data_IF_407875588433
#
_entry.id   IF_407875588433
#
_cell.length_a   1.000
_cell.length_b   1.000
_cell.length_c   1.000
_cell.angle_alpha   90.00
_cell.angle_beta   90.00
_cell.angle_gamma   90.00
#
_symmetry.space_group_name_H-M   'P 1'
#
loop_
_entity.id
_entity.type
_entity.pdbx_description
1 polymer ?
#
# COMPACT_ATOMS: atom_id res chain seq x y z
N UNK A 1 14.19 5.74 -14.41
CA UNK A 1 14.53 5.01 -12.67
C UNK A 1 14.28 3.27 -12.65
N UNK A 2 14.45 2.99 -11.18
CA UNK A 2 14.03 1.65 -11.63
C UNK A 2 12.77 0.94 -11.64
N UNK A 3 11.60 1.78 -11.08
CA UNK A 3 10.50 1.26 -11.87
C UNK A 3 9.98 1.29 -13.39
N UNK A 4 10.58 2.74 -14.14
CA UNK A 4 10.07 1.80 -15.56
C UNK A 4 10.89 1.29 -16.16
N UNK A 5 12.15 0.52 -15.46
CA UNK A 5 13.44 -0.13 -16.27
C UNK A 5 12.40 -1.42 -16.14
N UNK A 6 11.92 -1.73 -14.50
CA UNK A 6 11.06 -3.16 -14.24
C UNK A 6 9.90 -3.33 -15.35
N UNK A 7 9.20 -2.05 -15.48
CA UNK A 7 7.51 -2.19 -15.85
C UNK A 7 7.54 -2.15 -17.54
N UNK A 8 8.82 -1.65 -18.36
CA UNK A 8 9.35 -1.35 -19.47
C UNK A 8 9.58 -2.36 -20.11
N UNK A 9 9.84 -3.68 -19.38
CA UNK A 9 11.21 -4.85 -19.74
C UNK A 9 10.97 -6.42 -19.66
N UNK A 10 10.30 -6.25 -18.25
CA UNK A 10 10.06 -7.86 -17.82
C UNK A 10 8.38 -8.27 -17.72
N UNK A 11 8.11 -9.21 -18.08
CA UNK A 11 6.35 -9.85 -17.50
C UNK A 11 6.48 -10.60 -16.18
N UNK A 12 7.62 -10.82 -15.64
CA UNK A 12 7.49 -11.71 -14.69
C UNK A 12 8.32 -11.52 -13.65
N UNK A 13 8.25 -11.67 -12.61
CA UNK A 13 8.75 -11.52 -11.26
C UNK A 13 10.18 -12.34 -11.45
N UNK A 14 10.49 -13.40 -11.75
CA UNK A 14 11.58 -14.07 -11.72
C UNK A 14 12.32 -13.75 -12.84
N UNK A 15 12.03 -13.09 -14.34
CA UNK A 15 12.52 -12.24 -15.09
C UNK A 15 13.67 -10.85 -14.47
N UNK A 16 12.80 -10.38 -13.70
CA UNK A 16 13.32 -9.30 -12.92
C UNK A 16 14.07 -9.83 -11.96
N UNK A 17 13.84 -10.69 -11.06
CA UNK A 17 15.14 -11.16 -9.90
C UNK A 17 16.14 -11.67 -11.02
N UNK A 18 16.07 -12.79 -12.40
CA UNK A 18 17.05 -12.61 -12.72
C UNK A 18 18.16 -11.31 -13.82
N UNK A 19 17.05 -10.51 -14.03
CA UNK A 19 18.14 -9.08 -14.43
C UNK A 19 19.11 -8.23 -13.55
N UNK A 20 18.03 -8.17 -12.26
CA UNK A 20 18.54 -7.91 -10.87
C UNK A 20 19.99 -7.79 -10.68
N UNK A 21 20.98 -9.81 -10.62
CA UNK A 21 21.84 -9.80 -10.55
C UNK A 21 23.25 -9.37 -12.00
N UNK A 22 22.89 -9.01 -12.61
CA UNK A 22 23.49 -8.17 -13.65
C UNK A 22 23.78 -6.98 -13.67
N UNK A 23 22.96 -5.95 -13.13
CA UNK A 23 22.61 -4.71 -13.08
C UNK A 23 23.32 -4.32 -11.57
N UNK A 24 24.29 -2.73 -11.89
CA UNK A 24 24.66 -2.20 -11.24
C UNK A 24 23.67 -1.19 -10.64
N UNK A 25 23.08 -0.86 -9.31
CA UNK A 25 22.08 -0.62 -8.63
C UNK A 25 23.23 1.05 -8.12
N UNK A 26 22.88 1.86 -8.57
CA UNK A 26 23.33 3.25 -7.87
C UNK A 26 22.30 4.26 -7.26
N UNK A 27 22.62 5.07 -6.23
CA UNK A 27 22.34 6.35 -5.44
C UNK A 27 22.42 7.43 -6.32
N UNK A 28 21.49 7.68 -7.17
CA UNK A 28 21.33 9.04 -7.96
C UNK A 28 20.76 10.26 -6.95
N UNK A 29 21.64 11.60 -6.79
CA UNK A 29 20.84 12.55 -5.92
C UNK A 29 20.01 13.30 -6.81
N UNK A 30 18.99 13.85 -6.31
CA UNK A 30 17.66 14.30 -6.93
C UNK A 30 17.49 15.34 -6.18
N UNK A 31 17.36 16.58 -6.95
CA UNK A 31 16.86 18.00 -6.10
C UNK A 31 15.26 18.22 -6.80
N UNK A 32 14.41 17.97 -5.63
CA UNK A 32 12.84 17.93 -5.73
C UNK A 32 12.45 18.99 -5.07
N UNK A 33 11.79 20.19 -5.18
CA UNK A 33 11.24 20.98 -4.14
C UNK A 33 12.37 21.66 -3.36
N UNK A 34 11.45 21.38 -1.70
CA UNK A 34 12.50 21.91 -1.13
C UNK A 34 13.74 20.78 -0.81
N UNK A 35 14.24 19.81 -1.28
CA UNK A 35 15.10 18.50 -1.13
C UNK A 35 16.25 19.11 -2.17
N UNK A 36 17.31 19.27 -1.47
CA UNK A 36 18.67 19.76 -2.77
C UNK A 36 19.93 18.68 -2.81
N UNK A 37 19.95 17.37 -3.77
CA UNK A 37 21.15 16.40 -3.83
C UNK A 37 20.38 15.40 -2.87
N UNK A 38 19.35 15.10 -2.77
CA UNK A 38 18.99 14.26 -1.77
C UNK A 38 18.59 12.86 -2.90
N UNK A 39 19.09 11.46 -1.74
CA UNK A 39 19.18 10.39 -2.38
C UNK A 39 18.29 9.57 -1.77
N UNK A 40 16.69 9.40 -2.23
CA UNK A 40 15.56 8.96 -1.27
C UNK A 40 16.00 7.00 -0.78
N UNK A 41 15.58 6.94 0.42
CA UNK A 41 16.39 5.38 0.20
C UNK A 41 14.70 4.34 -0.20
N UNK A 42 15.30 4.15 -0.78
CA UNK A 42 14.14 3.33 -1.97
C UNK A 42 14.26 1.80 -1.66
N UNK A 43 12.81 1.00 -1.32
CA UNK A 43 12.77 -0.32 -1.96
C UNK A 43 12.01 -0.87 -2.81
N UNK A 44 12.04 -1.80 -3.35
CA UNK A 44 10.68 -2.15 -4.39
C UNK A 44 10.08 -2.84 -3.68
N UNK A 45 8.28 -3.32 -4.12
CA UNK A 45 7.52 -4.13 -4.45
C UNK A 45 7.19 -4.33 -5.89
N UNK A 46 7.44 -5.81 -6.06
CA UNK A 46 6.74 -6.08 -7.80
C UNK A 46 6.31 -7.44 -7.53
N UNK A 47 5.30 -7.33 -8.25
CA UNK A 47 3.84 -8.42 -8.62
C UNK A 47 3.74 -8.60 -10.32
N UNK A 48 3.45 -9.77 -9.83
CA UNK A 48 3.32 -9.78 -11.64
C UNK A 48 1.94 -10.83 -11.99
N UNK A 49 0.99 -10.62 -12.62
CA UNK A 49 -0.45 -11.34 -13.22
C UNK A 49 -0.78 -12.34 -13.04
N UNK A 50 0.29 -13.71 -12.49
CA UNK A 50 0.85 -14.56 -11.65
C UNK A 50 0.10 -14.50 -10.17
N UNK A 51 0.11 -13.24 -9.78
CA UNK A 51 0.06 -13.26 -8.52
C UNK A 51 1.34 -13.26 -7.48
N UNK A 52 2.72 -13.83 -7.87
CA UNK A 52 3.40 -13.99 -7.33
C UNK A 52 4.06 -12.63 -7.22
N UNK A 53 4.72 -12.66 -6.17
CA UNK A 53 5.52 -11.06 -5.30
C UNK A 53 6.66 -11.17 -4.76
N UNK A 54 7.72 -10.04 -4.92
CA UNK A 54 8.62 -10.02 -4.74
C UNK A 54 9.52 -8.74 -3.97
N UNK A 55 9.91 -8.84 -2.50
CA UNK A 55 10.47 -7.52 -2.55
C UNK A 55 12.03 -7.22 -2.61
N UNK A 56 12.47 -6.15 -3.19
CA UNK A 56 13.69 -6.11 -3.58
C UNK A 56 14.27 -4.68 -2.82
N UNK A 57 15.67 -5.37 -1.43
CA UNK A 57 16.15 -3.82 -1.17
C UNK A 57 17.73 -4.10 -1.09
N UNK A 58 17.88 -3.20 -1.09
CA UNK A 58 19.23 -2.61 -1.53
C UNK A 58 19.87 -1.61 0.06
N UNK A 59 21.00 -2.81 0.59
CA UNK A 59 21.45 -2.78 1.62
C UNK A 59 23.16 -2.66 2.03
N UNK A 60 23.73 -2.49 2.50
CA UNK A 60 24.98 -2.59 2.64
C UNK A 60 25.90 -2.64 0.95
N UNK A 61 25.30 -2.04 -0.09
CA UNK A 61 25.51 -2.17 -1.21
C UNK A 61 25.49 -3.40 -2.22
N UNK A 62 24.31 -4.17 -1.36
CA UNK A 62 23.83 -5.27 -1.39
C UNK A 62 22.16 -5.88 -2.24
N UNK A 63 22.06 -6.22 -3.35
CA UNK A 63 20.89 -6.43 -3.61
C UNK A 63 20.30 -7.57 -3.32
N UNK A 64 19.29 -7.53 -2.20
CA UNK A 64 18.56 -8.44 -1.25
C UNK A 64 17.09 -8.88 -2.21
N UNK A 65 16.79 -10.11 -2.85
CA UNK A 65 15.59 -10.04 -3.56
C UNK A 65 14.78 -11.23 -2.28
N UNK A 66 14.11 -10.83 -1.95
CA UNK A 66 12.85 -11.67 -1.02
C UNK A 66 11.35 -12.15 -1.59
N UNK A 67 11.06 -13.51 -1.36
CA UNK A 67 9.48 -13.72 -2.34
C UNK A 67 8.66 -13.33 -0.80
N UNK A 68 7.71 -12.74 -1.41
CA UNK A 68 6.72 -12.21 -0.84
C UNK A 68 4.98 -13.03 -1.10
N UNK A 69 5.00 -13.56 -0.12
CA UNK A 69 3.75 -14.29 -0.01
C UNK A 69 2.43 -13.63 0.20
N UNK A 70 3.13 -12.79 0.87
CA UNK A 70 2.12 -11.67 1.47
C UNK A 70 1.16 -10.81 1.00
N UNK A 71 2.36 -9.96 -0.28
CA UNK A 71 2.08 -9.25 -1.15
C UNK A 71 1.67 -7.90 -0.05
N UNK A 72 2.39 -7.64 0.79
CA UNK A 72 2.11 -6.26 1.35
C UNK A 72 3.74 -5.72 1.70
N UNK A 73 4.18 -4.68 1.72
CA UNK A 73 5.39 -4.19 2.15
C UNK A 73 4.60 -2.45 2.28
N UNK A 74 5.86 -2.06 3.57
CA UNK A 74 5.62 -0.39 4.00
C UNK A 74 6.91 0.30 3.74
N UNK A 75 7.52 0.32 4.97
CA UNK A 75 9.00 1.20 4.38
C UNK A 75 9.81 0.07 5.99
N UNK A 76 11.13 0.99 6.36
CA UNK A 76 11.70 0.18 7.17
C UNK A 76 11.09 -0.64 8.74
N UNK A 77 11.62 -1.50 9.03
CA UNK A 77 13.08 -2.08 8.89
C UNK A 77 13.08 -2.91 7.51
N UNK A 78 14.41 -3.84 7.50
CA UNK A 78 14.25 -4.56 6.24
C UNK A 78 12.89 -5.94 6.25
N UNK A 79 12.68 -5.96 4.95
CA UNK A 79 11.54 -7.15 5.12
C UNK A 79 11.19 -8.27 5.71
N UNK A 80 12.35 -9.04 6.26
CA UNK A 80 13.13 -10.40 6.91
C UNK A 80 12.38 -9.93 8.17
N UNK A 81 12.86 -8.78 8.77
CA UNK A 81 11.97 -8.41 9.98
C UNK A 81 10.85 -8.05 10.05
N UNK A 82 10.44 -7.67 9.11
CA UNK A 82 8.25 -7.44 9.46
C UNK A 82 8.19 -9.12 9.38
N UNK A 83 8.63 -9.79 8.89
CA UNK A 83 8.24 -11.48 8.72
C UNK A 83 8.01 -11.76 9.96
N UNK A 84 9.23 -11.23 10.83
CA UNK A 84 9.54 -11.91 12.34
C UNK A 84 8.87 -11.16 12.96
N UNK A 85 8.69 -9.93 12.92
CA UNK A 85 7.40 -9.16 13.47
C UNK A 85 6.16 -9.94 13.47
N UNK A 86 5.94 -10.60 12.18
CA UNK A 86 4.65 -11.03 12.18
C UNK A 86 4.31 -12.17 14.16
N UNK A 87 5.26 -12.99 14.39
CA UNK A 87 5.02 -13.58 15.45
C UNK A 87 4.38 -13.12 16.66
N UNK A 88 5.14 -11.69 17.08
CA UNK A 88 3.99 -11.21 17.96
C UNK A 88 2.72 -10.99 18.15
N UNK A 89 1.80 -11.34 16.95
CA UNK A 89 0.60 -11.19 16.56
C UNK A 89 -0.41 -12.55 16.59
N UNK A 90 0.24 -13.56 16.19
CA UNK A 90 -0.14 -15.19 15.93
C UNK A 90 -1.47 -15.47 16.90
N UNK A 91 -1.97 -14.79 17.89
CA UNK A 91 -3.45 -14.53 18.48
C UNK A 91 -4.45 -13.88 18.01
N UNK A 92 -3.81 -13.37 17.16
CA UNK A 92 -4.62 -12.21 16.58
C UNK A 92 -5.89 -12.41 15.61
N UNK A 93 -6.92 -12.54 15.25
CA UNK A 93 -8.37 -13.52 14.79
C UNK A 93 -9.28 -12.32 14.28
N UNK A 94 -10.18 -12.42 13.59
CA UNK A 94 -11.73 -11.91 13.01
C UNK A 94 -12.28 -12.37 14.12
N UNK A 95 -12.32 -13.91 14.76
CA UNK A 95 -13.67 -14.03 15.83
C UNK A 95 -12.94 -13.64 17.26
N UNK A 96 -14.24 -13.05 17.70
CA UNK A 96 -14.11 -13.03 19.10
C UNK A 96 -13.82 -13.98 20.21
N UNK A 97 -12.79 -13.72 21.30
CA UNK A 97 -12.72 -14.74 22.17
C UNK A 97 -13.48 -15.60 23.03
N UNK A 98 -13.04 -16.50 23.24
CA UNK A 98 -14.30 -16.95 24.27
C UNK A 98 -14.07 -16.12 25.27
N UNK A 99 -14.91 -16.42 26.14
CA UNK A 99 -15.70 -15.93 27.11
C UNK A 99 -14.35 -16.47 28.73
N UNK A 100 -13.81 -15.08 29.58
CA UNK A 100 -12.53 -15.81 30.48
C UNK A 100 -13.89 -15.90 31.80
N UNK A 101 -13.88 -17.18 32.29
CA UNK A 101 -13.77 -17.65 33.98
C UNK A 101 -12.43 -16.83 34.76
N UNK A 102 -12.96 -16.19 35.89
CA UNK A 102 -11.67 -16.11 37.15
C UNK A 102 -12.85 -16.38 38.40
N UNK A 103 -12.32 -16.78 39.60
CA UNK A 103 -13.04 -16.78 40.41
C UNK A 103 -14.72 -16.69 40.52
N UNK A 104 -15.05 -17.89 39.49
CA UNK A 104 -16.38 -17.70 39.51
C UNK A 104 -17.19 -16.33 38.60
N UNK A 105 -16.85 -15.23 38.19
CA UNK A 105 -17.18 -14.63 37.29
C UNK A 105 -16.97 -14.80 36.08
N UNK A 106 -17.68 -14.56 35.09
CA UNK A 106 -17.79 -14.30 33.55
C UNK A 106 -17.21 -13.42 32.86
N UNK A 107 -16.29 -12.87 32.37
CA UNK A 107 -15.50 -12.09 31.72
C UNK A 107 -15.97 -12.04 30.04
N UNK A 108 -16.84 -11.65 29.92
CA UNK A 108 -17.08 -11.50 28.19
C UNK A 108 -16.52 -10.48 27.02
N UNK A 109 -16.41 -10.64 26.20
CA UNK A 109 -15.88 -9.36 25.22
C UNK A 109 -16.79 -8.34 25.37
N UNK A 110 -16.51 -7.21 24.80
CA UNK A 110 -17.63 -5.82 25.13
C UNK A 110 -18.03 -5.65 23.98
N UNK A 111 -17.88 -6.23 23.14
CA UNK A 111 -18.48 -6.35 22.00
C UNK A 111 -17.74 -7.24 20.35
N UNK A 112 -17.79 -6.79 19.15
CA UNK A 112 -17.47 -7.64 18.25
C UNK A 112 -16.11 -6.91 17.77
N UNK A 113 -15.25 -7.69 17.41
CA UNK A 113 -13.92 -7.13 17.10
C UNK A 113 -12.56 -7.06 18.33
N UNK A 114 -13.36 -8.13 19.19
CA UNK A 114 -12.55 -8.21 20.41
C UNK A 114 -11.50 -8.92 19.99
N UNK A 115 -11.99 -10.30 19.04
CA UNK A 115 -10.46 -11.04 18.22
C UNK A 115 -9.13 -10.38 18.18
N UNK A 116 -9.45 -9.23 17.48
CA UNK A 116 -8.65 -8.22 16.97
C UNK A 116 -7.28 -7.32 17.66
N UNK A 117 -8.12 -7.73 19.31
CA UNK A 117 -6.89 -7.07 20.28
C UNK A 117 -5.86 -6.90 20.55
N UNK A 118 -4.79 -6.39 19.90
CA UNK A 118 -3.17 -6.37 19.77
C UNK A 118 -3.08 -5.76 18.40
N UNK A 119 -3.62 -5.51 17.80
CA UNK A 119 -3.40 -4.87 16.11
C UNK A 119 -3.11 -3.59 16.42
N UNK A 120 -2.28 -2.65 16.03
CA UNK A 120 -1.53 -1.75 16.18
C UNK A 120 -1.94 -0.55 15.49
N UNK A 121 -2.49 0.52 15.82
CA UNK A 121 -2.99 2.06 15.36
C UNK A 121 -2.11 2.88 15.27
N UNK A 122 -1.56 2.97 15.32
CA UNK A 122 0.10 4.30 15.23
C UNK A 122 -0.05 4.09 13.75
N UNK A 123 0.59 5.24 12.91
CA UNK A 123 0.98 5.15 11.59
C UNK A 123 2.50 4.67 11.58
N UNK A 124 3.29 4.16 12.20
CA UNK A 124 4.27 3.35 12.03
C UNK A 124 4.52 2.19 10.96
N UNK A 125 5.66 2.25 10.54
CA UNK A 125 5.66 1.53 9.28
C UNK A 125 5.17 -0.04 9.42
N UNK A 126 5.80 -0.46 10.51
CA UNK A 126 5.43 -1.84 11.30
C UNK A 126 3.91 -2.04 11.52
N UNK A 127 3.60 -1.02 12.06
CA UNK A 127 2.01 -0.97 12.43
C UNK A 127 1.44 -1.25 11.94
N UNK A 128 1.47 -0.60 10.45
CA UNK A 128 1.13 -0.42 9.33
C UNK A 128 0.94 -1.67 8.43
N UNK A 129 2.64 -2.42 8.28
CA UNK A 129 2.61 -3.37 7.54
C UNK A 129 1.57 -4.60 8.58
N UNK A 130 1.66 -4.83 10.21
CA UNK A 130 0.47 -5.68 10.22
C UNK A 130 -0.33 -5.35 10.79
N UNK A 131 -1.01 -4.31 10.51
CA UNK A 131 -2.21 -4.20 10.07
C UNK A 131 -2.89 -4.32 8.72
N UNK A 132 -2.17 -4.23 7.88
CA UNK A 132 -2.68 -4.39 6.40
C UNK A 132 -2.44 -5.67 6.23
N UNK A 133 -1.24 -6.48 6.62
CA UNK A 133 -1.41 -8.27 6.60
C UNK A 133 -2.78 -8.84 7.28
N UNK A 134 -2.91 -8.22 8.53
CA UNK A 134 -4.21 -8.64 8.67
C UNK A 134 -5.40 -8.58 8.22
N UNK A 135 -5.86 -7.27 7.73
CA UNK A 135 -6.80 -7.02 6.80
C UNK A 135 -6.69 -7.83 5.71
N UNK A 136 -5.85 -7.98 5.47
CA UNK A 136 -5.62 -8.71 3.57
C UNK A 136 -5.69 -10.17 3.78
N UNK A 137 -5.22 -10.32 4.76
CA UNK A 137 -5.70 -12.15 4.78
C UNK A 137 -6.84 -12.38 6.15
N UNK A 138 -7.39 -11.46 6.69
CA UNK A 138 -9.16 -12.10 7.11
C UNK A 138 -10.30 -11.54 6.55
N UNK A 139 -10.47 -10.67 5.38
CA UNK A 139 -11.43 -10.48 4.49
C UNK A 139 -11.89 -11.60 3.82
N UNK A 140 -13.22 -11.54 3.55
CA UNK A 140 -13.85 -12.50 2.72
C UNK A 140 -13.49 -11.81 1.38
N UNK A 141 -13.10 -12.98 0.42
CA UNK A 141 -12.65 -13.33 -1.02
C UNK A 141 -14.00 -12.38 -1.85
N UNK A 142 -14.61 -11.95 -2.81
CA UNK A 142 -15.14 -10.93 -3.75
C UNK A 142 -14.99 -11.30 -5.18
N UNK A 143 -16.48 -11.73 -5.83
CA UNK A 143 -16.13 -12.93 -6.92
C UNK A 143 -15.67 -11.90 -8.45
N UNK A 144 -15.68 -10.21 -8.22
CA UNK A 144 -14.96 -9.92 -9.33
C UNK A 144 -14.01 -8.77 -9.15
N UNK A 145 -13.83 -8.04 -9.83
CA UNK A 145 -13.10 -6.84 -10.54
C UNK A 145 -13.53 -5.71 -9.38
N UNK A 146 -14.45 -5.33 -9.97
CA UNK A 146 -14.76 -3.57 -9.33
C UNK A 146 -14.98 -4.04 -7.86
N UNK A 147 -16.03 -5.32 -7.40
CA UNK A 147 -16.18 -5.20 -5.91
C UNK A 147 -13.92 -5.71 -5.39
N UNK A 148 -13.23 -6.13 -5.73
CA UNK A 148 -12.28 -6.19 -5.76
C UNK A 148 -11.42 -5.37 -5.51
N UNK A 149 -11.35 -4.15 -6.23
CA UNK A 149 -10.96 -2.68 -6.31
C UNK A 149 -11.76 -2.14 -5.16
N UNK A 150 -13.28 -2.04 -5.02
CA UNK A 150 -13.96 -2.07 -3.50
C UNK A 150 -13.44 -2.17 -2.59
N UNK A 151 -12.95 -3.44 -2.18
CA UNK A 151 -12.49 -3.98 -0.78
C UNK A 151 -11.25 -3.37 -1.21
N UNK A 152 -10.37 -3.61 -1.64
CA UNK A 152 -8.97 -3.32 -1.97
C UNK A 152 -9.07 -1.71 -1.41
N UNK A 153 -9.99 -0.75 -1.94
CA UNK A 153 -10.33 0.74 -1.43
C UNK A 153 -10.41 0.56 0.32
N UNK A 154 -11.32 -0.34 0.93
CA UNK A 154 -11.96 -0.40 2.16
C UNK A 154 -10.48 -0.28 2.83
N UNK A 155 -9.36 -1.63 2.74
CA UNK A 155 -8.36 -1.88 3.41
C UNK A 155 -7.49 -1.25 3.18
N UNK A 156 -6.93 -0.41 2.59
CA UNK A 156 -5.66 0.67 2.14
C UNK A 156 -5.92 2.04 2.79
N UNK A 157 -7.30 2.10 3.02
CA UNK A 157 -7.83 3.21 3.63
C UNK A 157 -7.72 3.38 5.13
N UNK A 158 -7.55 1.51 5.71
CA UNK A 158 -6.95 1.62 7.22
C UNK A 158 -5.59 2.21 7.67
N UNK A 159 -4.63 2.45 6.17
CA UNK A 159 -3.67 3.59 6.42
C UNK A 159 -3.33 4.52 6.32
N UNK A 160 -4.38 5.15 5.64
CA UNK A 160 -4.44 6.40 5.45
C UNK A 160 -4.37 7.43 6.47
N UNK A 161 -3.44 8.23 6.42
CA UNK A 161 -2.30 8.91 6.86
C UNK A 161 -3.38 10.73 6.82
N UNK A 162 -4.04 11.09 7.88
CA UNK A 162 -4.99 12.50 7.93
C UNK A 162 -3.48 13.76 8.16
N UNK A 163 -3.61 14.51 7.14
CA UNK A 163 -2.90 15.50 7.89
C UNK A 163 -2.86 16.06 8.96
N UNK A 164 -1.32 16.69 9.87
CA UNK A 164 -2.02 16.46 11.25
C UNK A 164 -1.40 15.57 12.52
N UNK A 165 -1.95 14.38 11.80
CA UNK A 165 -1.64 13.41 12.72
C UNK A 165 -0.22 12.85 12.78
N UNK A 166 0.41 12.62 11.78
CA UNK A 166 1.69 12.63 11.34
C UNK A 166 2.67 14.04 11.42
N UNK A 167 3.65 14.40 12.20
CA UNK A 167 4.31 16.03 11.86
C UNK A 167 5.72 14.84 11.69
N UNK A 168 6.87 16.25 11.48
CA UNK A 168 8.40 16.20 11.38
C UNK A 168 8.14 16.21 12.99
N UNK A 169 9.69 16.49 12.76
CA UNK A 169 10.47 16.38 14.17
C UNK A 169 10.39 17.94 14.53
N UNK A 170 9.47 17.93 15.92
CA UNK A 170 9.05 19.33 16.77
C UNK A 170 10.38 20.46 16.90
N UNK A 171 10.14 21.46 16.03
CA UNK A 171 10.91 22.66 15.62
C UNK A 171 12.33 22.37 14.63
N UNK A 172 12.52 21.55 13.80
CA UNK A 172 13.39 21.28 12.85
C UNK A 172 12.23 21.85 11.64
N UNK A 173 13.52 22.05 10.56
CA UNK A 173 13.49 22.76 9.49
C UNK A 173 12.20 21.99 8.80
N UNK A 174 12.15 20.63 9.05
CA UNK A 174 11.37 19.58 8.23
C UNK A 174 10.15 19.32 9.22
N UNK A 175 9.55 20.61 10.10
CA UNK A 175 8.23 20.28 10.68
C UNK A 175 7.12 20.47 9.94
N UNK A 176 7.05 19.44 8.75
CA UNK A 176 5.96 19.43 7.79
C UNK A 176 4.87 17.85 8.07
N UNK A 177 3.96 18.32 7.79
CA UNK A 177 2.70 17.04 7.89
C UNK A 177 3.23 15.87 7.26
N UNK A 178 2.97 14.61 7.37
CA UNK A 178 3.21 13.81 6.74
C UNK A 178 1.76 13.35 6.21
N UNK A 179 1.04 13.15 4.99
CA UNK A 179 -0.29 12.82 4.90
C UNK A 179 -0.04 11.75 3.37
N UNK A 180 -1.24 10.57 3.28
CA UNK A 180 -1.41 10.18 1.92
C UNK A 180 -1.76 11.53 0.93
N UNK A 181 -0.90 11.34 0.16
CA UNK A 181 -1.07 12.31 -1.18
C UNK A 181 -2.02 11.76 -2.01
N UNK A 182 -1.80 10.74 -2.46
CA UNK A 182 -2.73 9.64 -2.77
C UNK A 182 -2.83 8.33 -2.96
N UNK A 183 -3.77 7.75 -3.65
CA UNK A 183 -3.72 6.09 -3.52
C UNK A 183 -4.30 5.53 -4.73
N UNK A 184 -3.41 4.30 -5.17
CA UNK A 184 -3.62 3.55 -6.36
C UNK A 184 -3.71 2.71 -6.13
N UNK A 185 -4.99 1.90 -7.07
CA UNK A 185 -5.53 0.62 -6.80
C UNK A 185 -4.88 0.08 -8.39
N UNK A 186 -4.01 -0.96 -8.92
CA UNK A 186 -3.90 -1.62 -9.61
C UNK A 186 -4.28 -2.84 -10.10
N UNK A 187 -5.95 -2.52 -11.30
CA UNK A 187 -6.31 -3.88 -11.51
C UNK A 187 -5.39 -4.90 -12.48
N UNK A 188 -4.29 -5.73 -11.94
CA UNK A 188 -3.84 -6.33 -13.33
C UNK A 188 -4.29 -7.26 -14.60
N UNK A 189 -5.63 -7.79 -13.74
CA UNK A 189 -5.86 -8.62 -14.41
C UNK A 189 -7.30 -8.11 -15.76
N UNK A 190 -7.42 -7.04 -15.31
CA UNK A 190 -8.43 -6.23 -16.47
C UNK A 190 -7.73 -4.88 -17.11
N UNK A 191 -6.40 -4.84 -16.73
CA UNK A 191 -5.67 -3.87 -17.24
C UNK A 191 -6.10 -1.92 -16.93
N UNK A 192 -6.42 -2.10 -15.95
CA UNK A 192 -6.99 -1.05 -15.19
C UNK A 192 -6.37 0.02 -14.48
N UNK A 193 -6.53 1.11 -13.92
CA UNK A 193 -5.27 1.49 -12.72
C UNK A 193 -6.23 2.43 -12.48
N UNK A 194 -6.61 2.28 -11.19
CA UNK A 194 -7.73 3.43 -10.52
C UNK A 194 -6.74 4.40 -9.43
N UNK A 195 -7.55 5.52 -9.34
CA UNK A 195 -6.51 6.73 -8.67
C UNK A 195 -7.36 7.23 -7.92
N UNK A 196 -7.05 7.88 -6.55
CA UNK A 196 -7.60 9.18 -5.90
C UNK A 196 -6.87 9.92 -5.28
N UNK A 197 -6.95 11.12 -5.07
CA UNK A 197 -5.52 11.53 -4.05
C UNK A 197 -6.69 12.07 -2.85
N UNK A 198 -6.16 12.79 -1.97
CA UNK A 198 -6.35 13.39 -0.60
C UNK A 198 -7.59 14.75 -1.20
N UNK A 199 -7.30 15.47 -1.81
CA UNK A 199 -9.03 16.20 -2.11
C UNK A 199 -9.93 15.79 -3.11
N UNK A 200 -9.27 14.46 -3.60
CA UNK A 200 -10.32 14.28 -4.01
C UNK A 200 -10.81 12.76 -3.94
N UNK A 201 -11.54 12.00 -3.35
CA UNK A 201 -11.60 10.87 -3.20
C UNK A 201 -12.69 9.82 -3.57
N UNK A 202 -12.74 10.38 -4.72
CA UNK A 202 -13.60 9.51 -5.75
C UNK A 202 -12.57 8.58 -6.72
N UNK A 203 -12.49 7.31 -7.08
CA UNK A 203 -11.83 7.16 -7.44
C UNK A 203 -11.65 7.24 -9.05
N UNK A 204 -11.07 7.59 -9.76
CA UNK A 204 -11.00 7.56 -11.24
C UNK A 204 -9.99 6.69 -11.73
N UNK A 205 -10.19 6.19 -12.89
CA UNK A 205 -10.41 4.97 -13.75
C UNK A 205 -9.66 5.24 -15.27
N UNK A 206 -8.10 4.25 -15.21
CA UNK A 206 -7.58 4.60 -16.57
C UNK A 206 -7.94 3.32 -16.80
N UNK A 207 -8.22 3.44 -18.17
CA UNK A 207 -8.66 1.40 -18.89
C UNK A 207 -7.10 1.47 -19.70
N UNK A 208 -6.16 1.04 -19.04
CA UNK A 208 -4.74 0.71 -20.29
C UNK A 208 -5.31 -0.24 -21.42
N UNK A 209 -6.03 -0.98 -21.97
CA UNK A 209 -6.48 -1.34 -23.15
C UNK A 209 -6.75 -0.51 -24.04
N UNK A 210 -6.90 0.93 -23.61
CA UNK A 210 -7.66 1.49 -24.24
C UNK A 210 -5.83 2.63 -25.23
N UNK A 211 -4.89 2.41 -24.23
CA UNK A 211 -3.40 3.20 -24.75
C UNK A 211 -3.03 2.85 -25.65
N UNK A 212 -2.15 3.74 -26.42
CA UNK A 212 -1.15 2.81 -27.06
C UNK A 212 0.35 3.17 -26.38
N UNK A 213 0.90 1.79 -26.31
CA UNK A 213 2.30 1.33 -26.00
C UNK A 213 3.51 1.08 -27.06
N UNK A 214 3.09 1.24 -28.24
CA UNK A 214 3.74 1.01 -29.12
C UNK A 214 5.18 1.83 -28.64
N UNK A 215 6.05 1.72 -29.60
CA UNK A 215 7.42 2.37 -29.42
C UNK A 215 7.40 3.80 -30.02
N UNK A 216 7.70 4.77 -29.67
CA UNK A 216 7.42 6.33 -30.35
C UNK A 216 6.40 6.82 -29.85
N UNK A 217 5.14 5.90 -29.28
CA UNK A 217 4.20 6.51 -28.76
C UNK A 217 3.77 7.94 -27.84
N UNK A 218 3.09 8.99 -27.78
CA UNK A 218 2.99 10.02 -27.53
C UNK A 218 2.57 9.68 -25.61
N UNK A 219 3.88 10.31 -25.20
CA UNK A 219 3.43 9.97 -23.08
C UNK A 219 2.72 10.93 -22.70
N UNK A 220 1.53 10.34 -22.13
CA UNK A 220 0.53 10.87 -21.64
C UNK A 220 0.61 10.56 -19.97
N UNK A 221 0.21 12.15 -19.78
CA UNK A 221 0.12 12.78 -18.42
C UNK A 221 -1.37 13.02 -18.19
N UNK A 222 -1.43 12.89 -16.39
CA UNK A 222 -2.85 13.57 -15.77
C UNK A 222 -2.23 14.08 -14.57
N UNK A 223 -3.01 15.33 -13.92
CA UNK A 223 -2.70 15.72 -12.74
C UNK A 223 -3.56 14.60 -11.67
N UNK A 224 -2.61 14.07 -10.81
CA UNK A 224 -3.15 13.24 -9.48
C UNK A 224 -4.27 14.53 -8.71
N UNK A 225 -4.25 15.62 -8.25
CA UNK A 225 -4.98 16.50 -8.05
C UNK A 225 -6.10 17.16 -8.93
N UNK A 226 -7.05 16.32 -8.22
CA UNK A 226 -8.15 17.02 -9.02
C UNK A 226 -9.39 17.78 -7.43
N UNK A 227 -10.09 18.51 -7.70
CA UNK A 227 -10.77 18.91 -6.67
C UNK A 227 -12.25 18.51 -6.68
N UNK A 228 -12.85 17.17 -6.64
CA UNK A 228 -13.92 16.56 -5.52
C UNK A 228 -13.87 16.14 -5.13
N UNK A 229 -14.41 16.86 -3.80
CA UNK A 229 -14.70 15.84 -2.41
C UNK A 229 -16.13 15.48 -1.97
N UNK A 230 -17.42 15.97 -2.66
CA UNK A 230 -18.47 15.61 -2.64
C UNK A 230 -19.19 15.50 -3.82
N UNK A 231 -20.24 14.59 -4.35
CA UNK A 231 -21.46 14.54 -5.21
C UNK A 231 -22.91 15.14 -4.39
N UNK A 232 -22.92 16.12 -4.87
CA UNK A 232 -24.39 16.95 -4.33
C UNK A 232 -25.65 15.83 -4.61
N UNK A 233 -25.88 15.30 -3.52
CA UNK A 233 -26.98 14.30 -3.45
C UNK A 233 -28.44 14.63 -3.43
N UNK A 234 -28.53 16.28 -3.58
CA UNK A 234 -30.18 16.55 -2.83
C UNK A 234 -31.12 16.36 -3.98
N UNK A 235 -30.71 16.68 -5.46
CA UNK A 235 -31.77 16.27 -6.20
C UNK A 235 -31.98 14.34 -6.14
N UNK A 236 -31.31 13.76 -6.24
CA UNK A 236 -31.25 12.06 -6.26
C UNK A 236 -32.18 12.23 -4.78
N UNK A 237 -32.32 13.11 -3.54
CA UNK A 237 -32.82 12.83 -2.53
C UNK A 237 -34.25 13.43 -2.61
N UNK A 238 -34.45 14.44 -3.10
CA UNK A 238 -35.81 15.24 -3.43
C UNK A 238 -36.70 14.14 -4.37
N UNK A 239 -36.33 13.61 -4.94
CA UNK A 239 -36.58 12.15 -6.51
C UNK A 239 -37.10 10.95 -5.36
N UNK A 240 -36.49 10.76 -3.79
CA UNK A 240 -36.82 9.45 -3.36
C UNK A 240 -38.42 8.93 -2.82
#
# INVERSE_FOLDING_TARGET
YAGDWVLGNFATVEEVSAALKDVYVFSKPVTYGALKDFVFPVHMIITDSSGKSIVVEFVDGKTNIYDNPLGILTNSPEFPWHLNNLKNYVNISPHSPNPLTLDGIEYTATGQGSGAMGIPGDFTPPSRFVKMVYLAKSVFPVDNGEATVNLADHIVNNVDIPTGSVLGEKGAKNDMPDKTQWTVIKDITNNKLYFKSYENTTLQVIDLNKIDFTKGAKILDIPVDSKQIFVDATERFLDS
#
